data_IF_085955581926
#
_entry.id   IF_085955581926
#
_cell.length_a   1.000
_cell.length_b   1.000
_cell.length_c   1.000
_cell.angle_alpha   90.00
_cell.angle_beta   90.00
_cell.angle_gamma   90.00
#
_symmetry.space_group_name_H-M   'P 1'
#
loop_
_entity.id
_entity.type
_entity.pdbx_description
1 polymer ?
#
# COMPACT_ATOMS: atom_id res chain seq x y z
N UNK A 1 5.78 5.65 -10.76
CA UNK A 1 5.78 4.36 -10.01
C UNK A 1 4.11 4.03 -9.94
N UNK A 2 3.52 3.53 -11.37
CA UNK A 2 1.79 2.54 -11.42
C UNK A 2 1.59 1.67 -10.15
N UNK A 3 0.29 1.92 -9.76
CA UNK A 3 -0.32 1.02 -8.20
C UNK A 3 -1.62 1.04 -9.42
N UNK A 4 -2.42 -0.28 -8.65
CA UNK A 4 -3.75 -0.47 -9.36
C UNK A 4 -4.14 -0.99 -7.59
N UNK A 5 -5.56 -0.10 -7.54
CA UNK A 5 -6.27 -0.17 -5.63
C UNK A 5 -7.71 -0.18 -6.98
N UNK A 6 -8.37 -1.26 -5.72
CA UNK A 6 -10.12 -1.70 -5.81
C UNK A 6 -10.42 -1.93 -4.79
N UNK A 7 -11.82 -1.73 -4.37
CA UNK A 7 -12.74 -1.98 -3.51
C UNK A 7 -12.26 -3.85 -2.97
N UNK A 8 -12.43 -4.38 -2.10
CA UNK A 8 -12.68 -5.67 -1.59
C UNK A 8 -14.13 -6.32 -1.73
N UNK A 9 -15.25 -5.16 -1.71
CA UNK A 9 -16.69 -5.46 -1.41
C UNK A 9 -17.44 -4.39 -2.23
N UNK A 10 -18.31 -5.01 -2.93
CA UNK A 10 -19.61 -4.22 -3.88
C UNK A 10 -20.84 -3.18 -2.83
N UNK A 11 -20.22 -3.50 -1.72
CA UNK A 11 -21.02 -2.90 -0.90
C UNK A 11 -21.10 -1.69 -0.02
N UNK A 12 -19.88 -1.15 0.07
CA UNK A 12 -19.20 0.06 0.44
C UNK A 12 -18.72 0.70 -0.99
N UNK A 13 -18.69 1.98 -1.01
CA UNK A 13 -18.51 3.09 -1.89
C UNK A 13 -16.50 2.96 -1.31
N UNK A 14 -15.74 2.91 -2.62
CA UNK A 14 -14.43 2.92 -2.60
C UNK A 14 -14.43 4.53 -2.35
N UNK A 15 -13.48 4.35 -1.57
CA UNK A 15 -12.83 6.15 -1.01
C UNK A 15 -11.46 5.75 -0.88
N UNK A 16 -10.56 7.03 -0.89
CA UNK A 16 -9.70 7.20 -0.56
C UNK A 16 -8.60 8.61 -0.51
N UNK A 17 -7.76 9.12 -0.54
CA UNK A 17 -6.95 10.03 -0.35
C UNK A 17 -5.51 9.99 -0.77
N UNK A 18 -4.66 10.18 -1.17
CA UNK A 18 -3.31 10.12 -1.19
C UNK A 18 -2.68 11.95 -1.52
N UNK A 19 -1.99 12.15 -0.20
CA UNK A 19 -1.17 13.31 -0.31
C UNK A 19 0.27 12.52 -0.82
N UNK A 20 1.13 13.59 -1.60
CA UNK A 20 2.28 13.34 -1.19
C UNK A 20 3.43 14.27 -1.38
N UNK A 21 4.45 14.27 -1.20
CA UNK A 21 5.21 15.51 -1.02
C UNK A 21 7.00 15.04 -1.16
N UNK A 22 8.15 15.66 -1.57
CA UNK A 22 9.23 15.38 -1.45
C UNK A 22 10.09 15.40 -0.56
N UNK A 23 10.77 14.98 -0.09
CA UNK A 23 11.79 15.16 1.56
C UNK A 23 12.57 14.31 1.14
N UNK A 24 13.36 15.43 1.22
CA UNK A 24 15.30 15.03 0.48
C UNK A 24 15.28 14.18 -0.86
N UNK A 25 15.61 13.34 -0.62
CA UNK A 25 16.28 11.97 -1.80
C UNK A 25 14.81 10.94 -1.14
N UNK A 26 13.62 11.21 -0.38
CA UNK A 26 12.34 10.17 -0.02
C UNK A 26 10.95 10.40 -0.59
N UNK A 27 10.50 10.16 -1.18
CA UNK A 27 8.83 10.32 -1.77
C UNK A 27 8.25 10.02 -0.09
N UNK A 28 7.55 11.27 0.30
CA UNK A 28 6.67 10.54 1.08
C UNK A 28 5.50 10.58 0.79
N UNK A 29 4.48 9.97 0.81
CA UNK A 29 2.80 9.62 0.76
C UNK A 29 2.19 9.47 1.81
N UNK A 30 1.06 9.78 1.91
CA UNK A 30 0.06 9.85 2.94
C UNK A 30 -1.04 9.20 2.51
N UNK A 31 -1.77 7.98 2.81
CA UNK A 31 -2.56 7.46 1.83
C UNK A 31 -4.05 7.05 2.91
N UNK A 32 -4.81 7.26 2.96
CA UNK A 32 -6.05 6.89 3.82
C UNK A 32 -7.22 6.37 2.06
N UNK A 33 -7.25 5.25 2.78
CA UNK A 33 -8.42 4.33 2.00
C UNK A 33 -9.40 3.10 3.08
N UNK A 34 -10.96 3.39 2.21
CA UNK A 34 -11.68 2.29 2.91
C UNK A 34 -11.08 1.07 2.66
N UNK A 35 -11.83 0.00 2.85
CA UNK A 35 -11.43 -1.28 2.45
C UNK A 35 -11.13 -1.85 0.47
N UNK A 36 -9.60 -1.17 0.75
CA UNK A 36 -8.65 -1.43 -0.82
C UNK A 36 -8.07 -2.64 -0.54
N UNK A 37 -7.83 -3.48 -1.77
CA UNK A 37 -6.66 -3.98 -1.95
C UNK A 37 -5.92 -2.99 -3.08
N UNK A 38 -4.62 -2.92 -2.62
CA UNK A 38 -3.66 -1.92 -3.64
C UNK A 38 -2.23 -3.06 -4.07
N UNK A 39 -2.29 -3.34 -5.11
CA UNK A 39 -1.48 -4.09 -6.26
C UNK A 39 -0.11 -3.78 -6.99
N UNK A 40 0.92 -4.07 -6.60
CA UNK A 40 1.55 -4.01 -7.59
C UNK A 40 2.28 -4.42 -8.12
N UNK A 41 1.67 -4.98 -9.61
CA UNK A 41 2.03 -6.62 -10.75
C UNK A 41 3.04 -6.57 -11.55
N UNK A 42 3.52 -7.37 -12.37
CA UNK A 42 4.34 -7.30 -13.50
C UNK A 42 4.06 -6.75 -14.36
N UNK A 43 3.04 -6.32 -14.67
CA UNK A 43 2.87 -5.85 -15.59
C UNK A 43 3.29 -4.24 -15.37
N UNK A 44 2.81 -3.80 -14.25
CA UNK A 44 2.95 -2.46 -13.88
C UNK A 44 4.42 -2.20 -13.12
N UNK A 45 5.47 -3.26 -12.77
CA UNK A 45 6.64 -3.17 -12.85
C UNK A 45 7.65 -2.95 -14.05
N UNK A 46 7.29 -3.91 -14.95
CA UNK A 46 8.05 -3.50 -16.05
C UNK A 46 7.51 -2.17 -17.07
N UNK A 47 6.60 -1.14 -16.46
CA UNK A 47 5.94 -0.16 -16.94
C UNK A 47 6.77 0.90 -16.69
N UNK A 48 7.45 0.60 -15.24
CA UNK A 48 7.94 2.43 -14.85
C UNK A 48 8.51 1.60 -13.30
N UNK A 49 10.39 1.37 -13.28
CA UNK A 49 10.58 0.52 -12.21
C UNK A 49 11.54 1.64 -11.89
N UNK A 50 11.13 2.14 -10.82
CA UNK A 50 12.30 3.26 -10.49
C UNK A 50 13.09 2.67 -9.03
N UNK A 51 13.12 1.09 -9.05
CA UNK A 51 13.82 0.41 -7.79
C UNK A 51 13.92 0.63 -6.55
N UNK A 52 12.97 1.38 -5.93
CA UNK A 52 12.80 2.11 -4.75
C UNK A 52 12.36 0.77 -3.63
N UNK A 53 13.15 1.33 -2.41
CA UNK A 53 11.97 0.54 -1.07
C UNK A 53 11.21 1.50 -0.66
N UNK A 54 10.01 1.19 -0.68
CA UNK A 54 8.95 1.60 0.12
C UNK A 54 8.90 1.33 1.77
N UNK A 55 8.73 2.41 2.47
CA UNK A 55 8.59 2.25 4.15
C UNK A 55 7.28 2.31 4.45
N UNK A 56 6.33 1.58 4.45
CA UNK A 56 4.76 1.48 5.20
C UNK A 56 4.72 1.87 6.75
N UNK A 57 3.91 2.75 7.27
CA UNK A 57 3.61 2.59 8.72
C UNK A 57 2.31 2.88 8.62
N UNK A 58 1.32 2.05 9.23
CA UNK A 58 0.39 2.05 10.03
C UNK A 58 0.04 2.80 10.89
N UNK A 59 -0.83 4.13 10.65
CA UNK A 59 -0.99 5.45 11.60
C UNK A 59 -2.38 5.18 12.05
N UNK A 60 -3.41 4.16 11.12
CA UNK A 60 -4.70 4.14 11.59
C UNK A 60 -5.57 2.70 11.51
N UNK A 61 -6.32 2.06 11.49
CA UNK A 61 -6.98 0.68 10.96
C UNK A 61 -5.82 -0.28 11.27
N UNK A 62 -5.90 -1.10 10.54
CA UNK A 62 -5.30 -2.60 9.83
C UNK A 62 -4.94 -3.06 8.34
N UNK A 63 -3.99 -3.17 8.29
CA UNK A 63 -3.28 -3.64 6.79
C UNK A 63 -2.64 -5.34 7.25
N UNK A 64 -2.68 -5.43 5.84
CA UNK A 64 -1.69 -6.73 5.28
C UNK A 64 -0.91 -6.45 3.92
N UNK A 65 -0.01 -6.88 4.17
CA UNK A 65 1.25 -6.89 3.24
C UNK A 65 1.54 -8.23 2.58
N UNK A 66 1.27 -8.54 1.38
CA UNK A 66 2.08 -9.73 0.91
C UNK A 66 3.67 -9.52 -0.02
N UNK A 67 4.46 -9.97 0.47
CA UNK A 67 5.26 -10.07 -0.87
C UNK A 67 5.87 -11.33 -0.91
N UNK A 68 6.38 -12.05 -2.24
CA UNK A 68 6.54 -13.30 -2.22
C UNK A 68 6.04 -14.37 -1.19
N UNK A 69 7.05 -14.99 -0.49
CA UNK A 69 5.97 -15.81 0.45
C UNK A 69 5.95 -15.32 1.65
N UNK A 70 6.29 -14.24 1.86
CA UNK A 70 5.88 -13.12 2.99
C UNK A 70 4.59 -12.26 3.06
N UNK A 71 4.41 -12.40 4.21
CA UNK A 71 2.75 -11.91 5.13
C UNK A 71 3.06 -11.20 5.72
N UNK A 72 2.89 -10.18 6.23
CA UNK A 72 2.67 -9.61 7.50
C UNK A 72 1.37 -8.47 7.70
N UNK A 73 0.67 -8.51 8.88
CA UNK A 73 -0.26 -7.76 9.49
C UNK A 73 0.35 -6.17 9.98
N UNK A 74 0.03 -5.73 9.72
CA UNK A 74 0.46 -4.23 10.13
C UNK A 74 -1.17 -3.67 11.15
N UNK A 75 -0.70 -3.33 12.24
CA UNK A 75 -1.39 -2.32 13.49
C UNK A 75 -1.15 -1.12 13.57
N UNK A 76 -1.41 -0.40 14.58
CA UNK A 76 -1.33 1.11 14.48
C UNK A 76 -0.27 0.85 14.92
N UNK A 77 1.17 1.57 14.48
CA UNK A 77 2.49 1.74 15.11
C UNK A 77 3.65 0.35 14.27
N UNK A 78 2.86 0.00 13.56
CA UNK A 78 3.79 -1.27 12.80
C UNK A 78 4.02 -0.33 12.04
N UNK A 79 4.96 -1.31 11.38
CA UNK A 79 5.83 -0.64 10.18
C UNK A 79 6.24 -1.69 9.29
N UNK A 80 6.54 -1.60 8.05
CA UNK A 80 6.65 -2.83 6.37
C UNK A 80 7.90 -2.35 5.66
N UNK A 81 8.83 -2.75 5.68
CA UNK A 81 9.63 -2.42 4.22
C UNK A 81 9.60 -3.33 3.44
N UNK A 82 9.31 -2.92 2.18
CA UNK A 82 9.68 -3.93 1.25
C UNK A 82 9.98 -3.35 -0.29
N UNK A 83 10.23 -4.09 -1.35
CA UNK A 83 11.31 -4.00 -2.55
C UNK A 83 9.72 -4.05 -3.48
N UNK A 84 9.84 -2.59 -3.79
CA UNK A 84 8.70 -2.52 -4.91
C UNK A 84 9.26 -2.79 -6.78
N UNK A 85 10.37 -3.22 -6.86
CA UNK A 85 10.85 -3.79 -8.24
C UNK A 85 10.15 -5.43 -7.83
N UNK A 86 9.59 -5.56 -6.90
CA UNK A 86 8.75 -7.27 -6.60
C UNK A 86 6.90 -7.05 -6.48
N UNK A 87 6.72 -8.26 -7.05
CA UNK A 87 5.22 -8.27 -7.20
C UNK A 87 4.83 -8.14 -5.65
N UNK A 88 3.98 -6.92 -5.19
CA UNK A 88 3.42 -6.96 -3.93
C UNK A 88 1.98 -6.25 -3.81
N UNK A 89 1.62 -7.14 -2.94
CA UNK A 89 -0.39 -6.42 -2.23
C UNK A 89 -0.45 -6.11 -0.98
N UNK A 90 -1.23 -5.10 -1.17
CA UNK A 90 -1.92 -4.82 0.31
C UNK A 90 -3.22 -4.93 0.50
N UNK A 91 -3.52 -5.08 1.66
CA UNK A 91 -5.11 -4.91 1.85
C UNK A 91 -5.18 -4.57 3.02
N UNK A 92 -6.50 -3.26 3.23
CA UNK A 92 -6.57 -2.49 4.00
C UNK A 92 -7.97 -3.09 4.68
N UNK A 93 -8.02 -2.51 6.09
CA UNK A 93 -9.49 -3.45 7.10
C UNK A 93 -9.10 -2.47 7.83
N UNK A 94 -10.97 -1.51 7.57
CA UNK A 94 -10.30 -0.70 8.86
C UNK A 94 -11.53 -1.69 10.21
N UNK A 95 -10.60 -1.21 11.20
CA UNK A 95 -11.43 -1.97 12.55
C UNK A 95 -12.07 -0.77 12.93
N UNK A 96 -13.51 -1.45 12.88
CA UNK A 96 -14.23 -0.32 13.70
C UNK A 96 -13.81 -0.44 15.03
N UNK A 97 -13.81 1.24 15.68
CA UNK A 97 -13.56 1.08 17.31
C UNK A 97 -15.05 0.43 18.22
#
# INVERSE_FOLDING_TARGET
MPLRARCESDVASFSGDVGSAPLGSVLLAEVAASHAVVERTRRLIRQDDPELYEFGLQVSGSSVIEQDDRRARLLPGDLAIYDTSRRTASRSATTSA
#
